data_IF_100319154094
#
_entry.id   IF_100319154094
#
_cell.length_a   1.000
_cell.length_b   1.000
_cell.length_c   1.000
_cell.angle_alpha   90.00
_cell.angle_beta   90.00
_cell.angle_gamma   90.00
#
_symmetry.space_group_name_H-M   'P 1'
#
loop_
_entity.id
_entity.type
_entity.pdbx_description
1 polymer ?
#
# COMPACT_ATOMS: atom_id res chain seq x y z
N UNK A 1 -8.19 -13.83 15.48
CA UNK A 1 -7.54 -12.94 15.92
C UNK A 1 -6.30 -12.02 15.24
N UNK A 2 -6.71 -11.30 15.28
CA UNK A 2 -5.81 -9.85 14.40
C UNK A 2 -4.19 -10.43 15.82
N UNK A 3 -3.27 -10.38 15.21
CA UNK A 3 -2.05 -10.12 15.23
C UNK A 3 -1.46 -9.38 16.50
N UNK A 4 -0.01 -9.60 17.73
CA UNK A 4 -0.26 -8.86 18.54
C UNK A 4 0.87 -7.69 17.88
N UNK A 5 1.41 -8.85 16.73
CA UNK A 5 2.36 -7.31 15.77
C UNK A 5 1.81 -6.82 15.28
N UNK A 6 0.33 -7.04 14.32
CA UNK A 6 -0.18 -6.25 13.79
C UNK A 6 -0.66 -4.59 14.85
N UNK A 7 -0.85 -5.23 15.94
CA UNK A 7 -1.57 -4.14 17.30
C UNK A 7 -0.70 -3.15 17.71
N UNK A 8 0.78 -4.03 17.82
CA UNK A 8 1.88 -2.71 18.01
C UNK A 8 1.95 -1.74 17.05
N UNK A 9 1.89 -2.37 15.53
CA UNK A 9 2.24 -1.94 14.51
C UNK A 9 1.38 -0.23 14.62
N UNK A 10 -0.22 -1.01 14.83
CA UNK A 10 -1.28 0.16 15.07
C UNK A 10 -1.13 1.16 15.64
N UNK A 11 -0.57 0.63 17.17
CA UNK A 11 -0.39 1.41 18.24
C UNK A 11 1.08 2.41 17.97
N UNK A 12 1.70 2.23 17.09
CA UNK A 12 2.97 2.96 16.73
C UNK A 12 2.75 4.39 15.34
N UNK A 13 1.50 3.45 14.54
CA UNK A 13 0.87 4.64 13.48
C UNK A 13 0.18 5.30 13.85
N UNK A 14 -0.43 5.00 15.33
CA UNK A 14 -1.79 6.03 16.03
C UNK A 14 -0.65 6.86 17.02
N UNK A 15 -0.05 6.21 17.90
CA UNK A 15 0.64 7.55 18.19
C UNK A 15 1.75 8.54 17.63
N UNK A 16 2.03 8.14 16.17
CA UNK A 16 2.42 8.75 15.49
C UNK A 16 1.30 10.33 14.85
N UNK A 17 0.23 9.64 14.38
CA UNK A 17 -0.92 10.48 14.13
C UNK A 17 -0.90 11.64 15.07
N UNK A 18 -1.16 10.81 16.12
CA UNK A 18 -1.55 11.94 17.74
C UNK A 18 -0.34 12.85 17.86
N UNK A 19 1.04 12.66 17.08
CA UNK A 19 1.87 13.89 17.69
C UNK A 19 1.73 14.59 16.15
N UNK A 20 1.08 14.44 14.67
CA UNK A 20 1.00 14.98 14.01
C UNK A 20 0.00 15.47 14.23
N UNK A 21 -1.25 15.14 14.49
CA UNK A 21 -2.66 15.73 14.90
C UNK A 21 -2.52 16.76 16.09
N UNK A 22 -1.37 17.06 17.07
CA UNK A 22 -1.27 17.40 17.81
C UNK A 22 -0.68 19.16 17.70
N UNK A 23 0.26 19.08 16.13
CA UNK A 23 1.32 19.75 16.17
C UNK A 23 0.40 20.52 14.78
N UNK A 24 -0.75 19.53 14.07
CA UNK A 24 -1.53 20.62 13.67
C UNK A 24 -2.18 21.80 14.11
N UNK A 25 -2.48 21.49 15.94
CA UNK A 25 -3.90 21.76 16.34
C UNK A 25 -2.91 23.20 17.44
N UNK A 26 -1.73 22.71 17.38
CA UNK A 26 -0.41 23.72 17.46
C UNK A 26 -0.45 25.11 16.94
N UNK A 27 -0.18 25.18 15.56
CA UNK A 27 0.47 25.86 14.48
C UNK A 27 -1.16 25.65 13.49
N UNK A 28 -1.95 26.85 14.23
CA UNK A 28 -3.21 26.82 12.50
C UNK A 28 -2.56 27.90 11.72
N UNK A 29 -1.84 27.22 10.37
CA UNK A 29 -1.41 27.96 8.79
C UNK A 29 -3.01 28.42 8.53
N UNK A 30 -2.55 29.87 8.27
CA UNK A 30 -4.08 30.76 7.63
C UNK A 30 -4.38 29.64 5.98
N UNK A 31 -5.97 29.92 5.99
CA UNK A 31 -6.42 29.08 4.79
C UNK A 31 -5.94 29.57 3.39
N UNK A 32 -5.25 29.13 2.93
CA UNK A 32 -4.90 29.76 1.18
C UNK A 32 -5.35 28.62 0.39
N UNK A 33 -6.78 28.98 0.18
CA UNK A 33 -7.19 28.31 -1.26
C UNK A 33 -6.62 27.48 -2.31
N UNK A 34 -7.02 27.04 -2.73
CA UNK A 34 -7.31 26.04 -4.21
C UNK A 34 -6.27 26.79 -4.93
N UNK A 35 -5.94 25.35 -6.28
CA UNK A 35 -6.25 25.39 -7.48
C UNK A 35 -6.24 24.24 -7.75
N UNK A 36 -7.51 24.08 -8.33
CA UNK A 36 -7.41 22.99 -9.77
C UNK A 36 -7.26 22.90 -10.79
N UNK A 37 -6.80 21.76 -11.65
CA UNK A 37 -7.02 21.39 -12.87
C UNK A 37 -8.15 22.89 -14.12
N UNK A 38 -7.71 22.86 -15.41
CA UNK A 38 -7.54 21.93 -16.54
C UNK A 38 -7.23 23.16 -17.70
N UNK A 39 -7.38 22.73 -18.75
CA UNK A 39 -7.36 20.91 -20.10
C UNK A 39 -5.96 21.14 -20.97
N UNK A 40 -6.23 20.41 -21.81
CA UNK A 40 -5.58 20.34 -23.49
C UNK A 40 -5.88 21.37 -24.32
N UNK A 41 -5.15 21.71 -25.48
CA UNK A 41 -5.89 21.80 -26.64
C UNK A 41 -4.73 21.08 -27.95
N UNK A 42 -5.63 20.78 -28.67
CA UNK A 42 -5.46 20.39 -30.37
C UNK A 42 -4.37 19.42 -31.03
N UNK A 43 -4.75 18.45 -31.39
CA UNK A 43 -4.29 17.94 -32.29
C UNK A 43 -4.22 19.49 -33.51
N UNK A 44 -3.18 19.20 -34.63
CA UNK A 44 -3.12 19.96 -35.99
C UNK A 44 -2.64 18.99 -37.14
N UNK A 45 -2.75 18.59 -38.20
CA UNK A 45 -3.04 17.90 -38.87
C UNK A 45 -2.38 18.70 -40.00
N UNK A 46 -0.99 18.33 -41.09
CA UNK A 46 -0.41 18.63 -41.69
C UNK A 46 0.09 17.46 -42.76
N UNK A 47 -0.20 17.85 -44.34
CA UNK A 47 -0.45 16.93 -45.17
C UNK A 47 0.53 16.07 -46.06
N UNK A 48 0.83 15.29 -46.54
CA UNK A 48 1.73 14.55 -47.41
C UNK A 48 2.66 15.88 -47.96
N UNK A 49 3.53 15.76 -48.15
CA UNK A 49 4.79 15.27 -49.13
C UNK A 49 5.95 14.36 -49.48
N UNK A 50 5.66 13.91 -50.74
CA UNK A 50 6.76 12.32 -50.98
C UNK A 50 7.92 13.42 -51.39
N UNK A 51 9.18 12.61 -50.96
CA UNK A 51 10.33 12.78 -51.99
C UNK A 51 11.68 11.91 -50.99
N UNK A 52 12.21 11.42 -52.25
CA UNK A 52 13.09 10.27 -52.63
C UNK A 52 14.01 10.31 -51.42
N UNK A 53 14.18 8.97 -50.46
CA UNK A 53 15.68 7.89 -50.68
C UNK A 53 16.70 8.58 -50.59
N UNK A 54 17.21 8.10 -49.45
CA UNK A 54 18.85 7.82 -48.74
C UNK A 54 18.85 6.74 -48.32
N UNK A 55 19.75 5.87 -49.22
CA UNK A 55 20.41 4.71 -48.52
C UNK A 55 20.77 4.81 -47.54
N UNK A 56 20.27 4.45 -46.02
CA UNK A 56 21.00 4.11 -45.20
C UNK A 56 21.68 2.81 -45.14
N UNK A 57 22.82 2.14 -44.66
CA UNK A 57 23.58 1.50 -44.53
C UNK A 57 23.43 0.33 -43.57
N UNK A 58 22.86 -0.91 -43.77
CA UNK A 58 22.39 -2.16 -43.29
C UNK A 58 23.65 -1.80 -41.89
N UNK A 59 23.90 -1.75 -40.69
CA UNK A 59 23.98 -2.25 -39.92
C UNK A 59 24.04 -3.99 -39.35
N UNK A 60 24.99 -4.60 -40.06
CA UNK A 60 24.39 -6.35 -39.64
C UNK A 60 24.25 -6.43 -38.03
N UNK A 61 23.58 -7.14 -37.58
CA UNK A 61 23.57 -7.79 -36.30
C UNK A 61 22.59 -7.36 -35.37
N UNK A 62 22.02 -7.51 -35.21
CA UNK A 62 20.18 -7.49 -34.11
C UNK A 62 19.58 -7.95 -34.95
N UNK A 63 19.19 -9.60 -34.29
CA UNK A 63 17.84 -10.33 -34.79
C UNK A 63 16.20 -9.40 -34.24
N UNK A 64 15.51 -9.90 -35.16
CA UNK A 64 13.82 -8.77 -35.11
C UNK A 64 13.84 -9.65 -33.67
N UNK A 65 14.59 -9.23 -32.59
CA UNK A 65 13.87 -10.23 -30.88
C UNK A 65 12.55 -9.40 -30.47
N UNK A 66 11.93 -9.18 -30.95
CA UNK A 66 10.57 -8.21 -30.79
C UNK A 66 10.00 -9.42 -30.62
N UNK A 67 8.94 -9.53 -28.96
CA UNK A 67 8.30 -10.76 -28.84
C UNK A 67 9.12 -11.85 -27.93
N UNK A 68 10.41 -12.11 -28.36
CA UNK A 68 11.15 -13.23 -27.64
C UNK A 68 10.77 -12.61 -26.16
N UNK A 69 10.26 -14.20 -25.55
CA UNK A 69 9.70 -14.36 -23.80
C UNK A 69 11.23 -14.36 -23.42
N UNK A 70 11.62 -13.29 -22.22
CA UNK A 70 12.91 -13.85 -21.37
C UNK A 70 12.11 -13.77 -19.96
N UNK A 71 12.38 -14.14 -19.18
CA UNK A 71 12.35 -14.17 -17.52
C UNK A 71 13.37 -13.67 -16.79
N UNK A 72 15.05 -13.27 -17.64
CA UNK A 72 16.04 -12.39 -16.98
C UNK A 72 16.52 -11.00 -17.32
N UNK A 73 17.37 -9.98 -17.06
CA UNK A 73 17.89 -9.19 -17.18
C UNK A 73 18.57 -8.76 -16.12
N UNK A 74 18.99 -7.33 -16.82
CA UNK A 74 20.34 -7.27 -15.64
C UNK A 74 19.95 -5.43 -15.10
N UNK A 75 19.85 -5.58 -13.61
CA UNK A 75 20.61 -4.28 -13.45
C UNK A 75 21.33 -3.69 -12.85
N UNK A 76 21.39 -2.28 -12.88
CA UNK A 76 22.89 -1.46 -12.02
C UNK A 76 22.22 -0.16 -11.62
N UNK A 77 22.95 -0.20 -10.52
CA UNK A 77 22.72 0.59 -9.20
C UNK A 77 23.56 1.96 -9.59
N UNK A 78 22.36 2.82 -9.89
CA UNK A 78 23.30 4.25 -10.29
C UNK A 78 23.56 5.28 -9.28
N UNK A 79 24.85 5.58 -8.77
CA UNK A 79 25.25 6.13 -7.03
C UNK A 79 24.92 7.05 -7.07
N UNK A 80 24.77 8.03 -8.34
CA UNK A 80 24.11 9.33 -8.63
C UNK A 80 22.97 9.65 -8.18
N UNK A 81 21.81 9.00 -8.98
CA UNK A 81 20.94 8.67 -8.33
C UNK A 81 19.98 7.81 -7.20
N UNK A 82 20.97 6.72 -6.67
CA UNK A 82 20.83 6.09 -6.10
C UNK A 82 19.08 5.15 -5.95
N UNK A 83 19.41 4.71 -7.27
CA UNK A 83 18.33 4.55 -7.71
C UNK A 83 18.82 2.65 -8.41
N UNK A 84 18.17 1.73 -8.67
CA UNK A 84 18.40 0.73 -9.43
C UNK A 84 17.83 0.47 -11.03
N UNK A 85 18.77 0.64 -12.10
CA UNK A 85 18.12 1.12 -13.57
C UNK A 85 18.33 -0.42 -14.09
N UNK A 86 17.22 -0.68 -14.74
CA UNK A 86 16.81 -2.04 -15.51
C UNK A 86 17.48 -1.73 -16.91
N UNK A 87 18.20 -3.20 -17.24
CA UNK A 87 18.69 -2.69 -18.50
C UNK A 87 18.39 -4.33 -19.59
N UNK A 88 18.05 -4.05 -20.72
CA UNK A 88 18.10 -5.11 -21.76
C UNK A 88 18.48 -5.07 -22.71
N UNK A 89 19.82 -6.02 -22.64
CA UNK A 89 20.96 -6.03 -23.86
C UNK A 89 20.23 -6.36 -25.14
N UNK A 90 19.20 -6.89 -24.98
CA UNK A 90 18.37 -7.28 -26.41
C UNK A 90 17.75 -6.94 -26.77
N UNK A 91 17.06 -5.97 -26.22
CA UNK A 91 16.25 -5.11 -26.87
C UNK A 91 16.57 -3.55 -27.38
N UNK A 92 18.01 -3.25 -26.19
CA UNK A 92 18.85 -1.75 -25.76
C UNK A 92 18.04 -1.00 -24.80
N UNK A 93 16.98 -1.25 -24.29
CA UNK A 93 16.51 -0.77 -23.24
C UNK A 93 17.13 -0.62 -22.47
N UNK A 94 16.59 1.03 -21.62
CA UNK A 94 16.97 1.07 -20.27
C UNK A 94 16.37 1.90 -19.77
N UNK A 95 16.44 1.20 -18.58
CA UNK A 95 15.39 1.85 -17.10
C UNK A 95 13.76 2.37 -17.67
N UNK A 96 13.20 0.97 -18.49
CA UNK A 96 11.96 0.62 -18.95
C UNK A 96 11.56 -0.64 -18.19
N UNK A 97 11.04 -0.98 -16.99
CA UNK A 97 10.32 -2.16 -16.55
C UNK A 97 9.38 -2.27 -17.18
N UNK A 98 8.31 -1.60 -18.17
CA UNK A 98 6.84 -2.17 -19.21
C UNK A 98 7.52 -2.90 -20.02
N UNK A 99 8.69 -2.25 -21.13
CA UNK A 99 9.02 -2.98 -21.72
C UNK A 99 9.56 -4.55 -21.85
N UNK A 100 10.14 -4.36 -20.33
CA UNK A 100 10.42 -6.17 -19.83
C UNK A 100 9.36 -6.59 -19.38
N UNK A 101 7.96 -6.38 -19.05
CA UNK A 101 6.64 -6.98 -18.33
C UNK A 101 6.25 -7.56 -19.86
N UNK A 102 6.27 -6.67 -20.59
CA UNK A 102 5.56 -7.15 -22.15
C UNK A 102 6.25 -8.32 -22.31
N UNK A 103 7.27 -9.04 -22.34
CA UNK A 103 8.38 -9.56 -23.42
C UNK A 103 8.35 -10.85 -21.81
N UNK A 104 7.74 -10.97 -20.79
CA UNK A 104 7.98 -11.62 -20.01
C UNK A 104 7.15 -12.89 -19.97
N UNK A 105 7.10 -14.35 -19.21
CA UNK A 105 6.22 -15.00 -19.05
C UNK A 105 5.02 -14.83 -17.97
N UNK A 106 4.04 -14.77 -18.88
CA UNK A 106 2.61 -14.13 -17.71
C UNK A 106 2.00 -15.55 -17.13
N UNK A 107 1.53 -15.28 -16.05
CA UNK A 107 1.31 -14.21 -14.98
C UNK A 107 2.61 -14.15 -14.47
N UNK A 108 3.66 -12.42 -14.34
CA UNK A 108 4.42 -12.28 -13.33
C UNK A 108 4.06 -12.51 -12.12
N UNK A 109 4.53 -13.16 -11.22
CA UNK A 109 4.07 -13.32 -10.13
C UNK A 109 5.03 -12.89 -8.72
N UNK A 110 6.36 -13.42 -9.28
CA UNK A 110 7.59 -12.63 -8.36
C UNK A 110 8.66 -12.28 -9.26
N UNK A 111 9.57 -11.51 -9.20
CA UNK A 111 10.50 -10.82 -9.36
C UNK A 111 11.97 -10.99 -8.48
N UNK A 112 12.77 -11.47 -8.69
CA UNK A 112 13.88 -11.61 -7.73
C UNK A 112 15.25 -10.67 -8.32
N UNK A 113 16.01 -9.97 -7.30
CA UNK A 113 17.16 -9.63 -7.75
C UNK A 113 17.65 -10.14 -7.42
N UNK A 114 19.12 -10.79 -7.93
CA UNK A 114 20.23 -11.09 -7.08
C UNK A 114 21.66 -10.14 -7.31
N UNK A 115 22.19 -9.93 -5.94
CA UNK A 115 23.52 -8.70 -6.52
C UNK A 115 24.82 -9.54 -6.02
N UNK A 116 25.44 -9.03 -6.79
CA UNK A 116 26.73 -9.33 -6.91
C UNK A 116 27.66 -9.72 -5.17
N UNK A 117 26.86 -9.88 -4.38
CA UNK A 117 27.26 -10.30 -3.38
C UNK A 117 26.64 -11.63 -3.18
N UNK A 118 25.85 -11.89 -3.67
CA UNK A 118 24.39 -12.91 -3.57
C UNK A 118 23.21 -12.64 -2.60
N UNK A 119 23.16 -11.44 -2.14
CA UNK A 119 22.00 -11.06 -1.91
C UNK A 119 20.83 -11.28 -2.53
N UNK A 120 19.43 -11.31 -2.06
CA UNK A 120 18.61 -11.64 -3.08
C UNK A 120 17.35 -10.70 -2.53
N UNK A 121 16.79 -9.94 -3.03
CA UNK A 121 15.41 -8.64 -3.03
C UNK A 121 14.34 -9.46 -3.90
N UNK A 122 13.20 -9.25 -3.50
CA UNK A 122 12.32 -9.17 -4.42
C UNK A 122 12.11 -7.65 -4.48
N UNK A 123 12.05 -7.61 -6.02
CA UNK A 123 11.95 -6.29 -6.55
C UNK A 123 10.61 -6.36 -8.09
N UNK A 124 9.64 -7.26 -7.44
CA UNK A 124 7.98 -7.80 -8.37
C UNK A 124 7.56 -6.19 -8.38
N UNK A 125 7.10 -5.32 -7.35
CA UNK A 125 6.90 -4.64 -7.45
C UNK A 125 6.86 -3.32 -8.80
N UNK A 126 8.85 -3.19 -9.39
CA UNK A 126 9.24 -2.46 -10.17
C UNK A 126 8.62 -2.93 -11.29
N UNK A 127 8.36 -4.60 -11.59
CA UNK A 127 7.90 -4.68 -13.07
C UNK A 127 6.85 -5.04 -13.18
N UNK A 128 6.28 -5.49 -11.97
CA UNK A 128 4.60 -6.22 -12.25
C UNK A 128 3.69 -5.01 -12.32
N UNK A 129 3.23 -4.88 -13.37
CA UNK A 129 2.08 -3.53 -13.45
C UNK A 129 0.78 -3.91 -12.46
N UNK A 130 0.67 -5.27 -12.89
CA UNK A 130 -0.49 -5.91 -12.06
C UNK A 130 -0.14 -5.95 -10.30
N UNK A 131 0.67 -5.35 -9.93
CA UNK A 131 1.25 -5.66 -8.60
C UNK A 131 0.53 -5.14 -7.47
N UNK A 132 -0.68 -4.45 -7.67
CA UNK A 132 -1.97 -3.54 -6.72
C UNK A 132 -2.98 -4.19 -7.33
N UNK A 133 -3.34 -5.36 -7.66
CA UNK A 133 -4.66 -6.30 -8.46
C UNK A 133 -4.81 -7.12 -7.16
N UNK A 134 -6.00 -7.02 -7.08
CA UNK A 134 -6.51 -8.57 -5.74
C UNK A 134 -5.91 -9.79 -6.23
N UNK A 135 -6.31 -10.14 -7.94
CA UNK A 135 -5.48 -11.57 -8.13
C UNK A 135 -4.76 -11.73 -8.55
N UNK A 136 -3.16 -10.72 -8.46
CA UNK A 136 -1.86 -10.82 -8.41
C UNK A 136 -1.49 -11.19 -6.46
N UNK A 137 -2.05 -10.55 -5.47
CA UNK A 137 -2.63 -11.06 -4.39
C UNK A 137 -2.17 -11.80 -4.12
N UNK A 138 -3.92 -12.66 -4.43
CA UNK A 138 -4.18 -13.65 -4.47
C UNK A 138 -3.68 -14.88 -4.90
N UNK A 139 -2.85 -14.68 -5.70
CA UNK A 139 -1.56 -15.78 -6.36
C UNK A 139 -0.15 -16.20 -5.45
N UNK A 140 -0.32 -14.95 -4.50
CA UNK A 140 1.22 -14.91 -3.85
C UNK A 140 1.26 -15.96 -2.32
N UNK A 141 2.65 -16.17 -1.80
CA UNK A 141 2.77 -16.85 -0.25
C UNK A 141 2.62 -15.69 0.41
N UNK A 142 2.70 -16.54 1.52
CA UNK A 142 2.68 -15.09 2.99
C UNK A 142 3.72 -13.99 2.71
N UNK A 143 3.56 -13.01 2.71
CA UNK A 143 4.22 -11.82 2.64
C UNK A 143 5.39 -11.86 3.42
N UNK A 144 4.71 -12.37 5.18
CA UNK A 144 5.19 -12.34 6.27
C UNK A 144 6.77 -13.60 6.36
N UNK A 145 6.19 -14.85 5.89
CA UNK A 145 7.12 -16.04 5.41
C UNK A 145 8.60 -15.11 4.22
N UNK A 146 8.20 -14.63 3.30
CA UNK A 146 9.14 -14.41 2.19
C UNK A 146 9.75 -12.82 2.71
N UNK A 147 9.43 -12.22 3.91
CA UNK A 147 10.26 -11.37 4.39
C UNK A 147 11.29 -11.73 5.24
N UNK A 148 10.78 -12.55 6.12
CA UNK A 148 11.26 -13.88 6.88
C UNK A 148 12.53 -14.67 6.20
N UNK A 149 12.35 -15.02 4.98
CA UNK A 149 13.25 -15.56 4.30
C UNK A 149 14.14 -14.89 3.59
N UNK A 150 13.88 -13.71 2.76
CA UNK A 150 14.69 -12.96 2.33
C UNK A 150 15.81 -11.97 3.62
N UNK A 151 15.18 -12.44 4.78
CA UNK A 151 16.22 -11.46 5.91
C UNK A 151 17.42 -12.67 6.47
N UNK A 152 17.24 -14.07 6.10
CA UNK A 152 18.54 -15.02 6.68
C UNK A 152 19.59 -14.46 5.96
N UNK A 153 20.82 -14.61 7.01
CA UNK A 153 22.07 -13.94 6.64
C UNK A 153 22.95 -14.42 5.51
N UNK A 154 22.49 -15.94 4.59
CA UNK A 154 22.88 -16.42 3.65
C UNK A 154 23.00 -15.49 2.43
N UNK A 155 21.62 -15.14 2.57
CA UNK A 155 21.10 -14.53 1.24
C UNK A 155 20.20 -12.82 1.70
N UNK A 156 20.98 -12.31 2.35
CA UNK A 156 20.61 -11.13 2.85
C UNK A 156 21.26 -9.63 2.13
N UNK A 157 20.44 -9.09 1.16
CA UNK A 157 20.82 -7.93 0.57
C UNK A 157 21.60 -6.80 1.35
N UNK A 158 22.10 -6.11 0.61
CA UNK A 158 22.88 -4.43 1.38
C UNK A 158 21.40 -3.77 1.88
N UNK A 159 21.51 -3.62 3.42
CA UNK A 159 20.66 -2.97 4.36
C UNK A 159 20.28 -1.53 3.71
N UNK A 160 21.42 -0.61 2.82
CA UNK A 160 21.60 0.40 2.99
C UNK A 160 20.64 0.88 1.65
N UNK A 161 21.30 0.23 0.76
CA UNK A 161 20.75 0.28 -0.80
C UNK A 161 19.15 -0.11 -0.82
N UNK A 162 19.06 -1.50 0.50
CA UNK A 162 17.44 -1.80 0.19
C UNK A 162 16.46 -0.75 0.93
N UNK A 163 17.03 -0.25 2.33
CA UNK A 163 16.17 1.33 2.74
C UNK A 163 15.37 1.77 0.96
N UNK A 164 16.40 2.48 0.38
CA UNK A 164 16.63 3.10 -0.58
C UNK A 164 16.01 2.54 -1.38
N UNK A 165 15.97 1.88 -2.02
CA UNK A 165 14.69 0.87 -2.78
C UNK A 165 13.43 1.03 -2.15
N UNK A 166 13.31 0.24 -1.12
CA UNK A 166 11.99 0.65 -0.48
C UNK A 166 11.20 1.53 -0.09
N UNK A 167 11.73 2.71 -0.25
CA UNK A 167 11.37 4.22 -0.41
C UNK A 167 10.79 4.50 -2.00
N UNK A 168 11.38 4.50 -2.79
CA UNK A 168 11.44 4.29 -4.00
C UNK A 168 10.69 3.70 -4.99
N UNK A 169 10.65 2.06 -4.14
CA UNK A 169 8.74 1.32 -4.85
C UNK A 169 7.44 2.14 -4.28
N UNK A 170 8.12 2.12 -3.00
CA UNK A 170 6.48 2.80 -2.32
C UNK A 170 6.08 4.05 -2.23
N UNK A 171 7.16 4.85 -3.55
CA UNK A 171 7.15 5.82 -4.32
C UNK A 171 6.35 6.10 -5.33
N UNK A 172 6.81 4.52 -6.47
CA UNK A 172 6.29 4.52 -7.78
C UNK A 172 4.73 3.89 -7.49
N UNK A 173 4.31 2.90 -6.09
CA UNK A 173 3.12 2.65 -5.76
C UNK A 173 2.06 4.00 -5.86
N UNK A 174 2.79 4.63 -5.06
CA UNK A 174 1.60 6.24 -5.05
C UNK A 174 1.96 6.76 -5.82
N UNK A 175 2.38 6.86 -6.78
CA UNK A 175 2.96 7.71 -8.04
C UNK A 175 1.70 6.88 -8.89
N UNK A 176 1.21 5.79 -8.99
CA UNK A 176 0.46 5.20 -9.86
C UNK A 176 -1.30 5.67 -9.75
N UNK A 177 -1.97 5.99 -10.58
CA UNK A 177 -2.76 6.67 -10.78
C UNK A 177 -4.02 5.38 -9.77
N UNK A 178 -5.01 5.94 -8.66
CA UNK A 178 -6.06 5.69 -8.09
C UNK A 178 -6.81 4.55 -8.97
N UNK A 179 -7.10 3.57 -8.37
CA UNK A 179 -8.04 2.25 -8.98
C UNK A 179 -9.19 2.92 -9.54
N UNK A 180 -9.52 2.45 -10.27
CA UNK A 180 -10.85 2.94 -11.36
C UNK A 180 -12.23 1.99 -11.18
N UNK A 181 -11.73 0.90 -10.38
CA UNK A 181 -12.81 -0.12 -10.12
C UNK A 181 -12.98 -0.26 -8.46
N UNK A 182 -13.96 -0.53 -8.00
CA UNK A 182 -14.73 -0.71 -6.92
C UNK A 182 -13.61 -2.09 -6.44
N UNK A 183 -13.59 -3.32 -7.14
CA UNK A 183 -12.94 -4.41 -6.67
C UNK A 183 -11.82 -4.42 -6.69
N UNK A 184 -10.98 -3.54 -7.54
CA UNK A 184 -9.55 -3.34 -7.23
C UNK A 184 -9.21 -2.62 -5.70
N UNK A 185 -9.59 -1.92 -4.69
CA UNK A 185 -9.51 -1.49 -3.61
C UNK A 185 -10.04 -2.69 -2.76
N UNK A 186 -10.36 -3.67 -2.70
CA UNK A 186 -10.46 -4.87 -1.94
C UNK A 186 -9.30 -5.67 -1.60
N UNK A 187 -8.98 -5.14 -0.45
CA UNK A 187 -7.39 -5.54 0.41
C UNK A 187 -6.53 -5.13 -0.75
N UNK A 188 -6.84 -3.83 -0.95
CA UNK A 188 -5.57 -2.87 -1.83
C UNK A 188 -4.53 -2.20 -0.86
N UNK A 189 -3.01 -2.65 -0.65
CA UNK A 189 -1.74 -2.51 -0.01
C UNK A 189 -1.96 -1.19 0.79
N UNK A 190 -2.81 0.51 -0.31
CA UNK A 190 -2.45 1.30 -0.31
C UNK A 190 -3.78 2.56 0.41
N UNK A 191 -4.51 1.74 -0.23
CA UNK A 191 -5.90 2.40 -0.21
C UNK A 191 -6.83 1.44 0.50
N UNK A 192 -8.59 2.19 0.61
CA UNK A 192 -9.15 1.61 1.16
C UNK A 192 -10.49 2.16 0.99
N UNK A 193 -11.64 1.72 0.34
CA UNK A 193 -13.09 2.17 0.37
C UNK A 193 -13.49 2.37 2.28
N UNK A 194 -14.38 3.62 2.09
CA UNK A 194 -14.99 3.42 3.28
C UNK A 194 -15.80 2.42 3.41
N UNK A 195 -16.51 2.05 2.47
CA UNK A 195 -17.62 1.08 2.42
C UNK A 195 -17.01 -0.47 2.77
N UNK A 196 -15.86 -0.36 2.58
CA UNK A 196 -14.58 -1.85 2.45
C UNK A 196 -14.43 -2.32 3.96
N UNK A 197 -14.77 -1.34 4.44
CA UNK A 197 -14.12 -1.07 6.32
C UNK A 197 -14.56 -2.38 6.94
N UNK A 198 -13.95 -3.28 7.50
CA UNK A 198 -14.41 -4.27 8.63
C UNK A 198 -15.71 -3.84 9.98
N UNK A 199 -16.15 -4.82 10.04
CA UNK A 199 -16.92 -4.59 11.67
C UNK A 199 -16.02 -3.73 12.41
N UNK A 200 -15.05 -4.02 12.89
CA UNK A 200 -14.13 -3.63 13.44
C UNK A 200 -13.27 -2.90 13.49
N UNK A 201 -13.08 -2.65 12.27
CA UNK A 201 -12.44 -1.38 11.55
C UNK A 201 -13.36 0.11 11.64
N UNK A 202 -11.99 0.67 11.73
CA UNK A 202 -12.46 2.70 11.53
C UNK A 202 -11.23 3.27 10.84
N UNK A 203 -11.39 4.39 10.33
CA UNK A 203 -10.76 5.32 9.37
C UNK A 203 -9.73 6.55 10.75
N UNK A 204 -8.92 6.32 11.21
CA UNK A 204 -8.75 7.44 11.81
C UNK A 204 -8.00 8.43 11.71
N UNK A 205 -7.85 9.74 11.44
CA UNK A 205 -8.62 10.48 12.68
C UNK A 205 -10.42 10.39 11.66
N UNK A 206 -11.05 10.87 11.97
CA UNK A 206 -12.79 10.57 11.81
C UNK A 206 -12.49 11.07 10.28
N UNK A 207 -13.40 10.54 9.44
CA UNK A 207 -13.38 10.77 7.85
C UNK A 207 -13.84 12.38 7.34
N UNK A 208 -14.67 12.59 8.22
CA UNK A 208 -15.30 14.29 8.56
C UNK A 208 -13.51 15.09 8.79
N UNK A 209 -13.01 14.71 9.93
CA UNK A 209 -11.63 15.63 10.19
C UNK A 209 -10.38 15.23 8.99
N UNK A 210 -10.54 14.43 7.79
CA UNK A 210 -9.54 14.37 6.92
C UNK A 210 -10.07 14.73 5.69
N UNK A 211 -8.96 15.13 4.53
CA UNK A 211 -9.69 15.15 3.25
C UNK A 211 -9.32 13.59 2.30
N UNK A 212 -10.45 13.08 1.81
CA UNK A 212 -10.19 12.22 0.83
C UNK A 212 -9.08 12.20 0.44
N UNK A 213 -8.45 11.02 -0.60
CA UNK A 213 -7.75 11.08 -1.55
C UNK A 213 -8.33 11.13 -2.75
N UNK A 214 -9.50 11.28 -3.12
CA UNK A 214 -10.11 10.90 -4.21
C UNK A 214 -11.66 10.15 -3.85
N UNK A 215 -12.49 10.14 -4.91
CA UNK A 215 -13.66 9.28 -5.22
C UNK A 215 -13.84 8.51 -6.43
N UNK A 216 -14.41 7.43 -5.80
CA UNK A 216 -14.60 6.22 -7.13
C UNK A 216 -15.85 5.93 -6.77
N UNK A 217 -17.17 6.05 -8.14
CA UNK A 217 -18.42 6.00 -8.01
C UNK A 217 -19.02 6.24 -6.41
N UNK A 218 -18.83 7.17 -6.02
CA UNK A 218 -19.77 7.81 -4.91
C UNK A 218 -18.85 7.59 -3.76
N UNK A 219 -17.93 6.53 -3.92
CA UNK A 219 -17.30 6.32 -2.41
C UNK A 219 -16.13 7.37 -2.62
N UNK A 220 -15.42 7.20 -1.10
CA UNK A 220 -14.08 8.12 -0.76
C UNK A 220 -13.28 7.05 -0.58
N UNK A 221 -12.05 7.61 -0.85
CA UNK A 221 -10.91 7.02 -0.79
C UNK A 221 -9.80 7.18 0.10
N UNK A 222 -9.35 6.82 1.22
CA UNK A 222 -8.35 6.89 2.32
C UNK A 222 -7.24 6.00 2.03
N UNK A 223 -6.00 6.89 2.52
CA UNK A 223 -5.28 5.66 2.69
C UNK A 223 -5.20 5.05 4.16
N UNK A 224 -4.94 3.54 3.49
CA UNK A 224 -5.03 2.10 3.94
C UNK A 224 -4.62 2.56 5.58
N UNK A 225 -3.16 3.45 5.62
CA UNK A 225 -2.28 3.55 6.88
C UNK A 225 -3.31 4.32 7.82
N UNK A 226 -4.73 4.94 7.18
CA UNK A 226 -5.56 5.70 8.38
C UNK A 226 -6.43 4.54 9.09
N UNK A 227 -6.37 3.45 8.48
CA UNK A 227 -7.34 2.29 9.30
C UNK A 227 -6.70 1.56 10.19
N UNK A 228 -7.21 1.57 11.87
CA UNK A 228 -7.04 1.31 12.55
C UNK A 228 -8.18 -0.06 12.63
N UNK A 229 -7.65 -1.00 13.83
CA UNK A 229 -8.62 -1.92 14.67
C UNK A 229 -9.47 -1.05 15.64
N UNK A 230 -10.70 -1.35 16.28
CA UNK A 230 -11.29 -1.23 16.66
C UNK A 230 -11.57 -2.54 17.96
N UNK A 231 -11.63 -2.36 18.88
CA UNK A 231 -11.81 -3.10 20.21
C UNK A 231 -12.70 -2.55 21.07
N UNK A 232 -14.04 -3.65 21.91
CA UNK A 232 -14.61 -3.51 22.86
C UNK A 232 -13.45 -3.53 24.29
N UNK A 233 -14.09 -2.51 25.14
CA UNK A 233 -13.30 -2.30 26.49
C UNK A 233 -13.15 -3.77 27.06
N UNK A 234 -13.66 -4.96 26.93
CA UNK A 234 -12.90 -6.02 27.03
C UNK A 234 -12.18 -6.66 26.87
N UNK A 235 -11.89 -6.21 25.18
CA UNK A 235 -10.97 -6.87 24.82
C UNK A 235 -9.65 -5.81 24.84
N UNK A 236 -9.90 -4.48 25.16
CA UNK A 236 -8.88 -3.85 25.13
C UNK A 236 -7.82 -4.20 26.52
N UNK A 237 -8.98 -4.44 27.59
CA UNK A 237 -8.34 -5.02 28.86
C UNK A 237 -7.00 -6.38 28.81
N UNK A 238 -8.18 -7.46 27.68
CA UNK A 238 -7.26 -8.46 27.45
C UNK A 238 -5.64 -7.53 26.91
N UNK A 239 -5.57 -6.58 26.47
CA UNK A 239 -4.12 -5.92 25.84
C UNK A 239 -3.56 -5.37 26.55
N UNK A 240 -4.17 -5.31 27.74
CA UNK A 240 -3.50 -4.32 29.06
C UNK A 240 -3.76 -2.60 29.14
N UNK A 241 -4.83 -2.72 28.06
CA UNK A 241 -5.02 -1.46 28.14
C UNK A 241 -6.90 -0.67 28.76
N UNK A 242 -7.07 0.32 29.58
CA UNK A 242 -8.19 0.71 29.81
C UNK A 242 -8.55 1.87 28.76
N UNK A 243 -9.70 2.02 28.30
CA UNK A 243 -10.34 2.88 27.76
C UNK A 243 -10.73 4.04 28.75
N UNK A 244 -10.37 5.65 28.10
CA UNK A 244 -10.08 6.70 28.78
C UNK A 244 -11.56 6.91 29.54
N UNK A 245 -11.49 7.52 31.09
CA UNK A 245 -13.04 8.03 31.59
C UNK A 245 -14.06 8.89 30.39
N UNK A 246 -14.64 8.84 30.59
CA UNK A 246 -15.81 9.78 29.69
C UNK A 246 -15.63 9.70 27.98
N UNK A 247 -14.65 8.51 27.34
CA UNK A 247 -14.68 8.20 26.14
C UNK A 247 -15.92 8.08 25.46
N UNK A 248 -16.38 8.65 24.63
CA UNK A 248 -17.94 8.09 23.53
C UNK A 248 -17.27 6.81 22.67
N UNK A 249 -17.89 5.70 22.36
CA UNK A 249 -17.60 4.72 21.18
C UNK A 249 -17.31 5.30 19.91
N UNK A 250 -16.22 4.76 19.58
CA UNK A 250 -15.94 5.32 18.14
C UNK A 250 -16.63 5.03 16.93
N UNK A 251 -17.27 3.76 17.44
CA UNK A 251 -18.13 3.18 16.37
C UNK A 251 -18.81 1.94 17.26
N UNK A 252 -20.31 2.31 16.97
CA UNK A 252 -21.04 1.25 17.54
C UNK A 252 -21.44 0.04 16.64
N UNK A 253 -21.39 -1.16 16.72
CA UNK A 253 -21.89 -2.38 15.65
C UNK A 253 -22.70 -3.09 16.83
N UNK A 254 -23.72 -4.35 16.05
CA UNK A 254 -24.40 -5.36 16.55
C UNK A 254 -23.81 -6.28 17.25
N UNK A 255 -23.79 -7.11 18.55
CA UNK A 255 -23.52 -7.48 19.15
C UNK A 255 -23.64 -9.52 18.41
N UNK A 256 -23.05 -9.96 19.19
CA UNK A 256 -23.68 -11.34 19.06
C UNK A 256 -24.67 -11.63 19.81
N UNK A 257 -25.78 -12.17 19.42
CA UNK A 257 -26.94 -12.75 20.11
C UNK A 257 -26.76 -13.72 21.14
N UNK A 258 -27.35 -13.78 22.30
CA UNK A 258 -27.32 -14.73 23.58
C UNK A 258 -28.30 -15.87 22.98
N UNK A 259 -27.12 -17.04 22.90
CA UNK A 259 -27.93 -18.19 22.26
C UNK A 259 -28.55 -18.88 23.02
N UNK A 260 -28.23 -19.37 24.47
CA UNK A 260 -29.06 -19.35 25.69
C UNK A 260 -30.63 -18.96 25.49
N UNK A 261 -31.21 -18.13 25.14
CA UNK A 261 -32.26 -17.09 25.19
C UNK A 261 -33.08 -17.52 23.27
N UNK A 262 -34.42 -18.30 23.64
CA UNK A 262 -35.02 -18.72 22.50
C UNK A 262 -35.37 -17.41 20.90
N UNK A 263 -35.04 -17.88 19.54
CA UNK A 263 -34.50 -17.09 18.63
C UNK A 263 -35.59 -15.51 18.61
N UNK A 264 -36.75 -15.55 19.03
CA UNK A 264 -38.19 -15.16 19.43
C UNK A 264 -38.27 -13.87 20.76
N UNK A 265 -37.48 -14.25 21.59
CA UNK A 265 -37.19 -12.97 22.77
C UNK A 265 -36.05 -12.74 22.64
N UNK A 266 -34.99 -12.67 21.60
CA UNK A 266 -33.49 -12.14 21.84
C UNK A 266 -33.66 -10.89 20.86
N UNK A 267 -33.39 -9.68 21.89
CA UNK A 267 -33.12 -8.29 22.08
C UNK A 267 -31.89 -7.95 21.06
N UNK A 268 -31.92 -7.06 20.43
CA UNK A 268 -30.44 -6.62 19.67
C UNK A 268 -29.65 -5.80 20.93
N UNK A 269 -29.14 -6.70 21.28
CA UNK A 269 -27.44 -6.47 21.70
C UNK A 269 -26.31 -5.34 20.26
N UNK A 270 -25.68 -4.30 21.57
CA UNK A 270 -25.29 -3.40 20.68
C UNK A 270 -24.11 -3.88 21.35
N UNK A 271 -22.57 -3.09 20.77
CA UNK A 271 -21.03 -3.47 21.03
C UNK A 271 -20.44 -2.40 20.59
N UNK A 272 -20.09 -1.66 21.73
CA UNK A 272 -19.35 -0.45 21.43
C UNK A 272 -17.98 -0.90 21.50
N UNK A 273 -17.18 -0.02 20.42
CA UNK A 273 -15.58 -0.21 19.80
C UNK A 273 -15.22 1.09 20.02
N UNK A 274 -13.47 0.98 20.58
CA UNK A 274 -12.94 2.05 20.84
C UNK A 274 -11.71 2.25 19.81
N UNK A 275 -11.18 2.76 19.20
CA UNK A 275 -10.01 2.69 18.90
C UNK A 275 -8.41 3.12 20.10
N UNK A 276 -7.27 2.87 19.28
CA UNK A 276 -6.18 2.62 20.57
C UNK A 276 -5.85 4.49 21.05
N UNK A 277 -6.42 5.60 20.03
CA UNK A 277 -6.19 6.87 20.82
C UNK A 277 -7.11 7.14 21.93
N UNK A 278 -8.59 6.23 22.27
CA UNK A 278 -9.33 6.24 22.96
C UNK A 278 -8.59 5.55 24.37
N UNK A 279 -7.50 4.74 24.75
CA UNK A 279 -7.19 3.92 25.45
C UNK A 279 -5.42 4.39 25.89
N UNK A 280 -5.36 4.23 27.13
CA UNK A 280 -4.75 4.57 28.47
C UNK A 280 -4.16 3.16 28.64
N UNK A 281 -2.89 2.77 29.30
CA UNK A 281 -1.94 1.53 29.86
C UNK A 281 -3.06 1.68 31.01
N UNK A 282 -3.37 -0.29 31.10
CA UNK A 282 -4.14 0.14 32.37
C UNK A 282 -3.71 -0.34 33.44
N UNK A 283 -3.50 0.96 35.11
CA UNK A 283 -3.17 0.47 35.81
C UNK A 283 -4.38 -0.49 36.55
N UNK A 284 -3.60 -1.38 37.53
CA UNK A 284 -4.78 -2.51 38.24
C UNK A 284 -4.93 -0.94 39.44
N UNK A 285 -6.18 -1.49 40.16
CA UNK A 285 -6.49 -0.64 41.59
C UNK A 285 -5.62 -1.51 42.57
N UNK A 286 -4.81 -0.27 43.29
CA UNK A 286 -4.13 -0.35 44.57
C UNK A 286 -4.83 -1.43 45.75
N UNK A 287 -4.10 -2.43 45.90
CA UNK A 287 -4.53 -3.36 46.30
C UNK A 287 -4.32 -2.57 48.34
N UNK A 288 -5.49 -2.45 49.08
CA UNK A 288 -6.27 -1.95 49.91
C UNK A 288 -6.09 -3.26 51.52
N UNK A 289 -5.40 -3.52 52.40
CA UNK A 289 -5.10 -4.88 52.97
C UNK A 289 -6.28 -4.29 54.39
#
# INVERSE_FOLDING_TARGET
MVSRQEFENDADRAASVLKDVAKMRANPAPASSTNASTPATKKQKTKDTKDKGSKKKKSSGVGDHRGAIRNYWVEYWDRKQNKWICVDPLLASVDDPNSLEENMTKPVIYVLAIDNEGGVREVTARYAAAFSHPDFRRRRTDQTWLCSTLRKNMIRADRKRGQLEDVQLRQELVNKPLPSTLSEYKNHPLYVLEKDLLKFEGIYPRPEDQKPLGEVRGHKVYPRSTVYTLQSVLNWLKLARSVKEGEKAYKVVKARPNLHVPAEEREPRFLDLFGYWQTEPFRPPKVVD
#
